data_IF_071602519352
#
_entry.id   IF_071602519352
#
_cell.length_a   1.000
_cell.length_b   1.000
_cell.length_c   1.000
_cell.angle_alpha   90.00
_cell.angle_beta   90.00
_cell.angle_gamma   90.00
#
_symmetry.space_group_name_H-M   'P 1'
#
loop_
_entity.id
_entity.type
_entity.pdbx_description
1 polymer ?
#
# COMPACT_ATOMS: atom_id res chain seq x y z
N UNK A 1 -3.71 14.49 12.75
CA UNK A 1 -4.48 13.45 14.08
C UNK A 1 -5.95 13.71 13.28
N UNK A 2 -6.51 12.47 14.12
CA UNK A 2 -7.78 11.35 14.02
C UNK A 2 -8.62 12.83 13.45
N UNK A 3 -8.99 14.02 14.35
CA UNK A 3 -9.67 15.28 14.32
C UNK A 3 -9.39 15.53 12.67
N UNK A 4 -8.56 15.80 12.22
CA UNK A 4 -7.65 16.59 11.00
C UNK A 4 -8.36 15.81 9.52
N UNK A 5 -8.26 14.21 9.92
CA UNK A 5 -8.70 13.46 9.14
C UNK A 5 -10.53 13.25 8.68
N UNK A 6 -10.99 13.25 10.07
CA UNK A 6 -12.25 13.40 10.61
C UNK A 6 -13.13 14.80 9.90
N UNK A 7 -12.66 15.70 9.53
CA UNK A 7 -12.50 16.88 9.43
C UNK A 7 -12.17 17.09 7.62
N UNK A 8 -11.67 16.67 7.33
CA UNK A 8 -10.83 16.82 5.80
C UNK A 8 -11.05 15.38 4.74
N UNK A 9 -11.80 14.41 4.97
CA UNK A 9 -12.08 13.31 4.24
C UNK A 9 -13.38 12.53 4.93
N UNK A 10 -14.73 13.16 3.97
CA UNK A 10 -15.99 12.41 4.52
C UNK A 10 -15.71 11.02 4.35
N UNK A 11 -14.95 10.03 3.19
CA UNK A 11 -14.84 8.72 3.09
C UNK A 11 -14.26 7.82 4.34
N UNK A 12 -13.32 8.96 4.74
CA UNK A 12 -12.94 8.52 6.06
C UNK A 12 -13.62 8.54 7.25
N UNK A 13 -14.38 9.53 7.68
CA UNK A 13 -15.46 9.93 8.66
C UNK A 13 -16.38 8.69 8.50
N UNK A 14 -16.87 8.65 7.26
CA UNK A 14 -17.95 7.15 7.41
C UNK A 14 -17.07 5.84 7.69
N UNK A 15 -16.14 5.42 7.27
CA UNK A 15 -15.52 4.31 7.36
C UNK A 15 -15.01 4.28 9.06
N UNK A 16 -14.66 5.41 9.35
CA UNK A 16 -14.61 5.50 10.96
C UNK A 16 -15.54 5.55 12.58
N UNK A 17 -16.88 5.81 11.75
CA UNK A 17 -17.85 5.93 12.38
C UNK A 17 -18.54 4.48 12.33
N UNK A 18 -18.38 3.79 11.11
CA UNK A 18 -19.04 1.82 11.01
C UNK A 18 -17.72 0.99 12.01
N UNK A 19 -16.61 1.85 12.68
CA UNK A 19 -16.08 1.01 13.37
C UNK A 19 -16.00 -0.65 13.06
N UNK A 20 -16.08 -1.27 11.64
CA UNK A 20 -16.03 -2.37 11.25
C UNK A 20 -14.04 -2.96 11.98
N UNK A 21 -13.82 -3.05 12.85
CA UNK A 21 -12.52 -4.00 12.63
C UNK A 21 -12.76 -5.40 13.16
N UNK A 22 -11.97 -5.35 11.57
CA UNK A 22 -11.81 -7.21 11.58
C UNK A 22 -10.32 -7.52 11.18
N UNK A 23 -10.17 -8.88 11.93
CA UNK A 23 -8.52 -9.45 12.15
C UNK A 23 -8.06 -9.76 10.59
N UNK A 24 -7.13 -8.91 10.68
CA UNK A 24 -6.56 -9.21 9.08
C UNK A 24 -5.98 -10.89 9.06
N UNK A 25 -6.94 -11.69 8.26
CA UNK A 25 -7.01 -12.45 7.66
C UNK A 25 -6.24 -13.32 6.63
N UNK A 26 -5.90 -12.43 5.64
CA UNK A 26 -5.29 -12.57 4.00
C UNK A 26 -4.10 -11.40 4.05
N UNK A 27 -2.62 -11.72 3.50
CA UNK A 27 -1.65 -11.06 3.33
C UNK A 27 -1.39 -10.61 1.94
N UNK A 28 -3.07 -10.84 1.47
CA UNK A 28 -2.72 -10.53 -0.19
C UNK A 28 -3.62 -8.98 -0.72
N UNK A 29 -3.06 -8.21 -1.45
CA UNK A 29 -3.20 -7.41 -1.77
C UNK A 29 -3.48 -6.94 -3.35
N UNK A 30 -4.75 -6.09 -3.37
CA UNK A 30 -5.43 -5.91 -5.02
C UNK A 30 -4.67 -3.97 -4.93
N UNK A 31 -4.16 -3.40 -5.56
CA UNK A 31 -3.48 -2.04 -5.42
C UNK A 31 -4.24 -1.70 -7.01
N UNK A 32 -4.60 -0.60 -7.37
CA UNK A 32 -4.66 -0.20 -8.48
C UNK A 32 -3.73 1.54 -8.73
N UNK A 33 -2.80 0.79 -9.53
CA UNK A 33 -1.66 1.98 -10.14
C UNK A 33 -2.35 2.48 -10.63
N UNK A 34 -2.00 3.67 -11.05
CA UNK A 34 -2.63 4.92 -12.30
C UNK A 34 -2.00 4.24 -13.61
N UNK A 35 -0.87 3.68 -13.51
CA UNK A 35 0.27 3.78 -14.83
C UNK A 35 -0.09 2.22 -14.94
N UNK A 36 -0.04 1.27 -14.38
CA UNK A 36 0.10 -0.19 -14.57
C UNK A 36 -1.02 -0.76 -14.13
N UNK A 37 -2.10 -0.47 -13.90
CA UNK A 37 -3.30 -1.16 -13.33
C UNK A 37 -2.98 -1.80 -11.97
N UNK A 38 -4.02 -2.69 -12.16
CA UNK A 38 -4.00 -3.73 -10.84
C UNK A 38 -2.69 -4.37 -11.04
N UNK A 39 -2.44 -4.45 -9.97
CA UNK A 39 -1.10 -4.98 -8.89
C UNK A 39 -1.83 -6.14 -7.85
N UNK A 40 -1.22 -7.35 -7.39
CA UNK A 40 -1.73 -8.18 -6.75
C UNK A 40 0.06 -8.80 -6.19
N UNK A 41 -0.49 -8.55 -4.97
CA UNK A 41 0.88 -8.85 -4.02
C UNK A 41 0.48 -9.09 -2.53
N UNK A 42 1.59 -10.28 -2.33
CA UNK A 42 1.37 -10.29 -0.85
C UNK A 42 2.09 -9.13 0.36
N UNK A 43 1.46 -9.42 1.35
CA UNK A 43 1.92 -7.96 2.20
C UNK A 43 2.15 -8.35 3.51
N UNK A 44 3.44 -9.23 3.89
CA UNK A 44 3.89 -9.26 5.08
C UNK A 44 4.56 -8.06 6.19
N UNK A 45 3.70 -8.24 7.19
CA UNK A 45 4.30 -7.08 8.18
C UNK A 45 5.16 -7.65 9.47
N UNK A 46 6.64 -6.84 9.14
CA UNK A 46 7.70 -7.53 10.32
C UNK A 46 7.47 -6.33 11.21
N UNK A 47 7.74 -6.94 12.52
CA UNK A 47 7.64 -5.70 13.29
C UNK A 47 9.15 -5.58 13.77
N UNK A 48 9.31 -4.62 14.27
CA UNK A 48 11.11 -4.42 14.94
C UNK A 48 10.93 -4.88 16.53
N UNK A 49 11.98 -5.65 16.78
CA UNK A 49 11.88 -6.23 18.31
C UNK A 49 11.15 -5.31 19.36
N UNK A 50 11.68 -3.96 19.45
CA UNK A 50 11.28 -2.69 20.32
C UNK A 50 9.58 -2.76 19.77
N UNK A 51 9.23 -3.10 18.92
CA UNK A 51 7.53 -2.90 18.54
C UNK A 51 7.36 -1.59 18.22
N UNK A 52 8.52 -0.79 17.41
CA UNK A 52 8.29 0.93 17.66
C UNK A 52 8.16 0.90 15.84
N UNK A 53 8.43 0.32 15.33
CA UNK A 53 8.57 -0.15 13.98
C UNK A 53 8.32 -1.13 13.06
N UNK A 54 7.48 -0.64 11.86
CA UNK A 54 7.03 -1.82 10.98
C UNK A 54 7.57 -1.66 9.59
N UNK A 55 8.05 -3.20 9.21
CA UNK A 55 8.43 -3.40 7.33
C UNK A 55 7.26 -3.90 6.95
N UNK A 56 6.72 -2.94 6.14
CA UNK A 56 5.42 -3.91 4.95
C UNK A 56 6.37 -4.30 3.91
N UNK A 57 6.57 -5.15 3.73
CA UNK A 57 7.21 -5.85 2.97
C UNK A 57 5.70 -6.60 1.73
N UNK A 58 5.95 -6.45 0.58
CA UNK A 58 5.53 -6.31 -1.07
C UNK A 58 5.82 -7.40 -1.61
N UNK A 59 5.30 -8.31 -2.02
CA UNK A 59 6.21 -9.51 -3.25
C UNK A 59 5.13 -10.01 -3.92
N UNK A 60 5.81 -10.20 -5.56
CA UNK A 60 4.22 -9.91 -6.48
C UNK A 60 3.78 -11.46 -6.31
N UNK A 61 1.93 -11.10 -6.52
CA UNK A 61 1.24 -12.72 -6.26
C UNK A 61 2.07 -13.53 -7.23
N UNK A 62 2.23 -14.99 -6.54
CA UNK A 62 2.33 -16.28 -7.82
C UNK A 62 1.52 -16.14 -8.51
N UNK A 63 1.56 -16.77 -10.12
CA UNK A 63 0.47 -16.60 -10.92
C UNK A 63 -0.84 -15.44 -11.28
N UNK A 64 0.22 -14.31 -11.36
CA UNK A 64 -0.27 -12.92 -11.58
C UNK A 64 1.03 -12.28 -12.53
N UNK A 65 0.73 -11.73 -13.21
CA UNK A 65 1.81 -10.56 -14.38
C UNK A 65 2.21 -9.27 -13.15
N UNK A 66 2.03 -9.22 -12.03
CA UNK A 66 2.57 -7.95 -11.16
C UNK A 66 4.23 -8.05 -10.79
N UNK A 67 4.73 -9.39 -11.27
CA UNK A 67 5.75 -9.44 -11.06
C UNK A 67 6.84 -8.70 -12.08
N UNK A 68 6.42 -9.17 -13.18
CA UNK A 68 6.48 -7.66 -14.51
C UNK A 68 6.44 -6.16 -14.36
N UNK A 69 5.00 -5.47 -13.87
CA UNK A 69 4.40 -4.84 -13.50
C UNK A 69 5.70 -4.17 -12.64
N UNK A 70 5.97 -4.96 -11.14
CA UNK A 70 6.87 -4.09 -10.38
C UNK A 70 8.20 -4.09 -11.16
N UNK A 71 8.68 -4.90 -11.99
CA UNK A 71 10.18 -5.04 -12.74
C UNK A 71 9.82 -3.49 -13.34
N UNK A 72 8.58 -2.45 -13.75
CA UNK A 72 8.47 -2.19 -14.60
C UNK A 72 8.27 -0.75 -13.85
N UNK A 73 8.12 -0.84 -12.85
CA UNK A 73 7.78 0.18 -11.52
C UNK A 73 9.50 0.63 -11.52
N UNK A 74 10.47 -0.26 -10.80
CA UNK A 74 11.83 0.54 -10.30
C UNK A 74 12.16 1.14 -11.82
N UNK A 75 11.90 0.75 -12.72
CA UNK A 75 12.56 1.82 -14.10
C UNK A 75 11.26 3.40 -14.20
N UNK A 76 10.23 3.60 -14.27
CA UNK A 76 9.51 4.52 -14.19
C UNK A 76 9.55 5.09 -12.57
N UNK A 77 9.33 4.65 -11.67
CA UNK A 77 9.76 5.55 -10.14
C UNK A 77 10.96 5.65 -10.18
N UNK A 78 12.15 5.60 -10.49
CA UNK A 78 13.51 5.98 -11.01
C UNK A 78 13.85 7.23 -11.74
N UNK A 79 12.79 7.38 -12.60
CA UNK A 79 12.72 8.41 -13.56
C UNK A 79 11.81 9.97 -12.93
N UNK A 80 10.88 9.20 -12.24
CA UNK A 80 9.81 10.42 -11.65
C UNK A 80 10.61 11.34 -10.10
N UNK A 81 11.59 10.05 -9.39
CA UNK A 81 11.96 10.97 -8.64
C UNK A 81 13.30 11.59 -8.90
N UNK A 82 14.10 11.37 -9.87
CA UNK A 82 15.01 11.99 -10.20
C UNK A 82 14.30 13.22 -11.22
N UNK A 83 13.33 13.27 -11.66
CA UNK A 83 12.45 14.66 -12.10
C UNK A 83 11.69 15.79 -10.97
N UNK A 84 11.57 15.39 -9.41
CA UNK A 84 10.82 15.99 -8.35
C UNK A 84 11.93 16.42 -8.09
N UNK A 85 13.14 16.09 -7.95
CA UNK A 85 14.67 16.54 -7.12
C UNK A 85 15.46 17.85 -8.04
N UNK A 86 14.73 18.37 -8.97
CA UNK A 86 15.18 19.13 -10.20
C UNK A 86 15.13 20.74 -9.41
#
# INVERSE_FOLDING_TARGET
MIADLLDRSPEFAELWAEHEVAVRRNDRKRIVHPTLGLLEVNCLSLLSEDGRQRLLWFTPAVGTDSAGKLDLLSVIATQQLTEHGG
#
